data_IF_448996782582
#
_entry.id   IF_448996782582
#
_cell.length_a   1.000
_cell.length_b   1.000
_cell.length_c   1.000
_cell.angle_alpha   90.00
_cell.angle_beta   90.00
_cell.angle_gamma   90.00
#
_symmetry.space_group_name_H-M   'P 1'
#
loop_
_entity.id
_entity.type
_entity.pdbx_description
1 polymer ?
#
# COMPACT_ATOMS: atom_id res chain seq x y z
N UNK A 1 -11.28 -5.70 11.03
CA UNK A 1 -11.46 -4.89 9.30
C UNK A 1 -11.04 -5.02 8.51
N UNK A 2 -12.46 -5.45 7.77
CA UNK A 2 -11.82 -6.34 6.18
C UNK A 2 -11.36 -5.00 5.30
N UNK A 3 -10.43 -5.82 4.33
CA UNK A 3 -10.26 -5.21 3.09
C UNK A 3 -11.00 -5.42 1.51
N UNK A 4 -10.90 -4.80 1.02
CA UNK A 4 -12.12 -4.97 -0.08
C UNK A 4 -10.77 -5.50 -0.93
N UNK A 5 -9.54 -5.66 -0.99
CA UNK A 5 -8.35 -6.10 -2.40
C UNK A 5 -7.44 -6.01 -1.33
N UNK A 6 -7.19 -7.06 -0.41
CA UNK A 6 -6.42 -7.92 -0.02
C UNK A 6 -5.16 -7.98 -0.38
N UNK A 7 -4.98 -8.27 -1.65
CA UNK A 7 -3.46 -8.40 -2.86
C UNK A 7 -3.03 -7.00 -2.39
N UNK A 8 -3.64 -5.62 -2.54
CA UNK A 8 -2.72 -4.54 -2.50
C UNK A 8 -1.60 -4.50 -1.42
N UNK A 9 -2.36 -4.88 -0.05
CA UNK A 9 -1.16 -5.26 1.09
C UNK A 9 0.32 -5.26 0.67
N UNK A 10 0.67 -6.68 -0.69
CA UNK A 10 1.64 -6.64 -1.02
C UNK A 10 2.96 -5.56 -1.67
N UNK A 11 1.96 -4.78 -2.20
CA UNK A 11 1.91 -3.17 -3.19
C UNK A 11 3.39 -2.28 -1.91
N UNK A 12 2.95 -2.42 -0.43
CA UNK A 12 3.65 -2.08 0.40
C UNK A 12 5.18 -2.26 0.65
N UNK A 13 5.23 -3.85 -0.23
CA UNK A 13 6.88 -3.99 -0.28
C UNK A 13 7.51 -3.00 -1.58
N UNK A 14 6.84 -2.48 -2.15
CA UNK A 14 7.56 -1.21 -3.14
C UNK A 14 7.97 -0.14 -2.43
N UNK A 15 7.74 -0.08 -0.73
CA UNK A 15 9.00 1.32 0.04
C UNK A 15 9.99 0.39 0.33
N UNK A 16 10.14 -0.51 -0.16
CA UNK A 16 11.56 -1.00 -0.01
C UNK A 16 12.96 -0.47 -1.13
N UNK A 17 11.58 -0.30 -2.12
CA UNK A 17 12.78 0.25 -2.88
C UNK A 17 13.02 1.55 -2.97
N UNK A 18 13.08 2.68 -2.03
CA UNK A 18 12.98 4.29 -2.01
C UNK A 18 13.94 3.93 -0.63
N UNK A 19 13.56 2.51 0.42
CA UNK A 19 14.68 2.74 1.82
C UNK A 19 16.10 1.72 0.87
N UNK A 20 16.20 1.28 0.06
CA UNK A 20 17.61 0.42 -0.70
C UNK A 20 18.08 1.54 -1.67
N UNK A 21 17.89 2.27 -2.00
CA UNK A 21 18.14 3.79 -2.50
C UNK A 21 18.55 4.71 -2.11
N UNK A 22 17.65 4.81 -0.55
CA UNK A 22 18.59 6.23 0.68
C UNK A 22 19.60 5.19 1.17
N UNK A 23 19.92 3.55 1.34
CA UNK A 23 20.90 2.98 1.60
C UNK A 23 22.02 3.09 1.21
N UNK A 24 21.99 2.69 -0.13
CA UNK A 24 22.92 3.04 -1.26
C UNK A 24 23.67 4.25 -1.25
N UNK A 25 22.72 5.03 -1.41
CA UNK A 25 23.63 6.70 -1.58
C UNK A 25 24.32 7.28 -0.36
N UNK A 26 24.35 6.64 1.00
CA UNK A 26 24.85 7.15 1.88
C UNK A 26 26.72 6.17 1.71
N UNK A 27 26.93 5.50 0.51
CA UNK A 27 28.10 5.04 0.33
C UNK A 27 28.25 6.01 -0.78
N UNK A 28 29.10 7.12 -0.14
CA UNK A 28 30.06 8.31 -1.06
C UNK A 28 31.61 7.60 -1.09
N UNK A 29 31.42 7.34 -2.49
CA UNK A 29 33.05 7.39 -3.29
C UNK A 29 33.18 9.04 -2.97
N UNK A 30 34.40 9.93 -2.24
CA UNK A 30 35.44 10.76 -2.14
C UNK A 30 36.55 9.92 -2.32
N UNK A 31 37.08 9.98 -3.93
CA UNK A 31 38.89 9.92 -3.83
C UNK A 31 38.61 11.35 -4.01
N UNK A 32 38.94 12.37 -3.16
CA UNK A 32 39.51 13.83 -3.59
C UNK A 32 40.64 14.24 -3.68
N UNK A 33 41.74 14.01 -3.86
CA UNK A 33 43.09 14.56 -4.58
C UNK A 33 43.53 15.91 -4.63
N UNK A 34 43.32 17.19 -4.29
CA UNK A 34 43.29 17.88 -3.76
C UNK A 34 44.03 18.93 -3.06
N UNK A 35 45.05 19.98 -3.25
CA UNK A 35 45.80 20.36 -2.30
C UNK A 35 44.87 22.11 -1.84
N UNK A 36 45.33 21.93 -0.41
CA UNK A 36 44.30 22.99 -0.09
C UNK A 36 43.05 23.11 0.29
N UNK A 37 42.61 22.48 1.06
CA UNK A 37 40.95 22.48 1.61
C UNK A 37 40.98 22.80 3.32
N UNK A 38 41.81 23.33 3.79
CA UNK A 38 41.41 23.73 5.65
C UNK A 38 40.41 24.65 5.46
N UNK A 39 39.71 25.66 4.98
CA UNK A 39 38.81 26.49 5.00
C UNK A 39 37.22 25.83 4.80
N UNK A 40 37.44 24.84 3.75
CA UNK A 40 36.14 24.37 3.07
C UNK A 40 35.51 23.12 4.09
N UNK A 41 36.72 22.51 4.97
CA UNK A 41 36.21 21.61 5.91
C UNK A 41 34.91 21.87 6.98
N UNK A 42 35.39 23.60 7.89
CA UNK A 42 34.86 23.71 8.61
C UNK A 42 33.28 24.00 8.22
N UNK A 43 32.90 24.56 7.43
CA UNK A 43 31.40 24.97 6.70
C UNK A 43 30.84 23.51 6.44
N UNK A 44 31.58 22.65 5.73
CA UNK A 44 30.89 21.03 5.71
C UNK A 44 30.45 20.78 6.70
N UNK A 45 31.18 20.69 8.16
CA UNK A 45 31.02 20.15 9.01
C UNK A 45 29.11 20.61 9.59
N UNK A 46 29.25 21.64 9.77
CA UNK A 46 28.04 22.35 10.11
C UNK A 46 26.54 21.45 9.38
N UNK A 47 27.17 21.85 8.09
CA UNK A 47 25.80 21.51 6.97
C UNK A 47 25.61 20.18 6.80
N UNK A 48 26.73 19.35 7.41
CA UNK A 48 26.52 17.79 7.26
C UNK A 48 25.42 17.22 8.33
N UNK A 49 25.29 18.55 9.30
CA UNK A 49 23.97 17.92 10.61
C UNK A 49 23.01 18.13 9.68
N UNK A 50 22.61 19.36 9.42
CA UNK A 50 20.95 19.87 8.86
C UNK A 50 20.61 19.48 7.63
N UNK A 51 21.75 18.94 6.27
CA UNK A 51 21.69 17.60 5.87
C UNK A 51 21.13 16.44 5.88
N UNK A 52 21.86 16.13 7.12
CA UNK A 52 20.85 14.55 7.38
C UNK A 52 19.70 14.94 8.13
N UNK A 53 18.85 15.95 9.03
CA UNK A 53 17.74 15.58 9.31
C UNK A 53 16.84 16.34 8.20
N UNK A 54 17.35 16.79 6.88
CA UNK A 54 16.53 17.06 5.72
C UNK A 54 16.31 15.79 4.59
N UNK A 55 17.54 14.91 4.85
CA UNK A 55 17.64 12.97 4.18
C UNK A 55 16.68 12.60 5.03
N UNK A 56 16.64 13.05 6.11
CA UNK A 56 15.42 11.46 7.01
C UNK A 56 14.17 12.08 6.60
N UNK A 57 13.80 13.67 6.65
CA UNK A 57 12.33 14.08 6.49
C UNK A 57 11.94 13.74 5.10
N UNK A 58 13.01 13.86 4.13
CA UNK A 58 12.55 13.18 2.72
C UNK A 58 12.34 12.03 2.42
N UNK A 59 12.89 11.35 3.35
CA UNK A 59 12.73 9.60 3.14
C UNK A 59 11.41 9.39 3.72
N UNK A 60 11.04 9.77 5.16
CA UNK A 60 9.56 9.36 5.59
C UNK A 60 8.70 10.08 4.78
N UNK A 61 8.70 11.36 4.08
CA UNK A 61 7.49 11.64 3.09
C UNK A 61 7.48 10.71 2.00
N UNK A 62 8.53 10.06 1.51
CA UNK A 62 8.35 9.38 0.24
C UNK A 62 7.65 8.01 1.04
N UNK A 63 7.62 7.49 2.18
CA UNK A 63 7.26 6.40 2.41
C UNK A 63 6.07 6.66 2.99
N UNK A 64 5.54 7.54 3.69
CA UNK A 64 4.18 7.85 3.90
C UNK A 64 3.48 8.49 2.51
N UNK A 65 3.91 8.76 1.62
CA UNK A 65 2.96 8.81 0.23
C UNK A 65 2.55 7.56 -0.39
N UNK A 66 3.94 6.60 -0.24
CA UNK A 66 3.71 5.10 -1.01
C UNK A 66 2.50 4.38 0.10
N UNK A 67 2.59 4.99 1.19
CA UNK A 67 1.91 4.12 2.31
C UNK A 67 0.44 4.29 1.82
N UNK A 68 0.25 5.63 2.01
CA UNK A 68 -1.44 6.78 2.03
C UNK A 68 -1.95 5.84 0.59
N UNK A 69 -0.73 5.86 -0.50
CA UNK A 69 -1.18 5.54 -1.88
C UNK A 69 -2.20 3.81 -1.63
N UNK A 70 -1.54 3.08 -1.59
CA UNK A 70 -1.90 1.50 -0.97
C UNK A 70 -2.54 1.66 -0.30
N UNK A 71 -3.11 2.04 1.27
CA UNK A 71 -4.09 2.37 1.93
C UNK A 71 -4.98 2.76 1.11
N UNK A 72 -4.92 3.95 -0.12
CA UNK A 72 -6.32 4.77 -0.36
C UNK A 72 -6.89 3.37 -1.38
N UNK A 73 -6.09 2.70 -2.73
CA UNK A 73 -6.23 1.71 -3.29
C UNK A 73 -7.07 0.14 -2.43
N UNK A 74 -6.50 0.18 -1.11
CA UNK A 74 -6.12 -1.04 -0.18
C UNK A 74 -8.16 -0.92 0.25
N UNK A 75 -8.66 0.16 0.45
CA UNK A 75 -10.07 0.81 0.77
C UNK A 75 -10.56 0.12 2.54
N UNK A 76 -9.73 0.36 3.51
CA UNK A 76 -9.63 -0.34 4.69
C UNK A 76 -11.36 0.04 5.18
N UNK A 77 -11.95 -1.09 5.47
CA UNK A 77 -13.36 -0.98 6.07
C UNK A 77 -13.55 -1.75 7.40
N UNK A 78 -14.11 -0.79 8.03
CA UNK A 78 -14.41 -1.14 9.35
C UNK A 78 -15.54 -1.28 9.86
N UNK A 79 -16.14 -2.56 9.44
CA UNK A 79 -17.49 -3.30 9.58
C UNK A 79 -17.78 -2.89 11.03
N UNK A 80 -19.05 -2.10 11.22
CA UNK A 80 -19.42 -1.38 12.28
C UNK A 80 -20.38 -2.51 12.63
N UNK A 81 -20.98 -3.24 13.83
CA UNK A 81 -21.18 -4.09 14.56
C UNK A 81 -23.10 -4.00 14.29
N UNK A 82 -23.38 -2.94 13.92
CA UNK A 82 -24.46 -2.33 13.94
C UNK A 82 -25.65 -3.02 12.67
N UNK A 83 -25.13 -3.84 12.22
CA UNK A 83 -25.73 -4.36 11.20
C UNK A 83 -25.42 -6.05 10.68
N UNK A 84 -25.34 -6.67 11.63
CA UNK A 84 -25.92 -7.94 11.95
C UNK A 84 -27.32 -8.13 11.27
N UNK A 85 -27.20 -7.48 9.72
CA UNK A 85 -28.57 -7.97 9.24
C UNK A 85 -28.63 -9.52 8.93
N UNK A 86 -29.47 -9.87 10.07
CA UNK A 86 -30.62 -11.40 9.81
C UNK A 86 -29.97 -11.48 8.45
N UNK A 87 -29.54 -12.43 7.72
CA UNK A 87 -29.08 -12.83 6.19
C UNK A 87 -30.55 -13.50 6.33
N UNK A 88 -31.79 -12.82 6.21
CA UNK A 88 -32.84 -13.62 5.38
C UNK A 88 -32.39 -13.87 4.28
N UNK A 89 -31.83 -15.38 4.14
CA UNK A 89 -32.26 -16.11 3.21
C UNK A 89 -33.56 -16.38 2.45
N UNK A 90 -33.55 -15.14 1.69
CA UNK A 90 -34.79 -14.76 0.62
C UNK A 90 -34.66 -15.91 -0.22
N UNK A 91 -34.74 -17.26 0.08
CA UNK A 91 -34.69 -18.15 -1.04
C UNK A 91 -35.80 -18.10 -1.78
N UNK A 92 -36.24 -17.18 -2.94
CA UNK A 92 -37.27 -17.10 -3.90
C UNK A 92 -36.87 -18.34 -4.57
N UNK A 93 -38.09 -19.27 -3.87
CA UNK A 93 -38.70 -20.34 -4.66
C UNK A 93 -39.52 -20.07 -5.76
N UNK A 94 -38.97 -20.66 -6.85
CA UNK A 94 -40.03 -20.10 -7.99
C UNK A 94 -40.70 -21.48 -8.50
N UNK A 95 -41.74 -21.50 -8.71
CA UNK A 95 -42.39 -22.72 -9.13
C UNK A 95 -43.16 -22.64 -10.44
N UNK A 96 -42.51 -22.86 -11.48
CA UNK A 96 -43.31 -22.79 -13.08
C UNK A 96 -44.23 -24.20 -12.95
N UNK A 97 -45.68 -23.31 -13.07
CA UNK A 97 -46.69 -24.78 -13.39
C UNK A 97 -47.05 -24.49 -14.49
N UNK A 98 -46.46 -24.04 -15.36
CA UNK A 98 -46.74 -23.85 -17.17
C UNK A 98 -47.36 -25.14 -17.51
N UNK A 99 -48.25 -24.99 -18.42
CA UNK A 99 -48.84 -26.44 -18.74
C UNK A 99 -47.97 -26.93 -20.16
N UNK A 100 -46.85 -26.25 -20.27
CA UNK A 100 -45.75 -27.13 -21.48
C UNK A 100 -45.21 -28.09 -20.76
N UNK A 101 -45.14 -27.57 -19.40
CA UNK A 101 -44.01 -29.40 -18.29
C UNK A 101 -45.12 -30.47 -18.30
N UNK A 102 -46.10 -30.75 -18.62
CA UNK A 102 -47.24 -32.11 -18.77
C UNK A 102 -46.88 -32.72 -19.80
N UNK A 103 -45.86 -32.12 -20.73
CA UNK A 103 -45.70 -33.20 -22.04
C UNK A 103 -44.79 -34.07 -21.97
N UNK A 104 -43.80 -34.49 -20.68
CA UNK A 104 -42.71 -35.33 -20.26
C UNK A 104 -43.39 -36.38 -19.62
N UNK A 105 -44.20 -36.41 -18.67
CA UNK A 105 -44.68 -38.03 -17.74
C UNK A 105 -45.84 -38.67 -18.28
N UNK A 106 -45.82 -38.43 -19.60
CA UNK A 106 -47.16 -39.41 -20.49
C UNK A 106 -46.38 -40.72 -21.61
N UNK A 107 -45.13 -41.39 -20.96
CA UNK A 107 -44.98 -42.51 -20.77
C UNK A 107 -44.33 -43.15 -19.72
N UNK A 108 -44.88 -44.34 -19.15
CA UNK A 108 -44.80 -44.99 -18.21
C UNK A 108 -45.86 -46.30 -19.01
#
# INVERSE_FOLDING_TARGET
MRYQNPQLLLALFAIAIPIIIHLFNLRKYKTVRFSSIRFLKEIKQAKRSYSRLKNLLILLSRILAITFLVLAFAKPFIPSKEQETEIDENIFFYIDNSFSMESVSADG
#
